data_IF_722794057790
#
_entry.id   IF_722794057790
#
_cell.length_a   1.000
_cell.length_b   1.000
_cell.length_c   1.000
_cell.angle_alpha   90.00
_cell.angle_beta   90.00
_cell.angle_gamma   90.00
#
_symmetry.space_group_name_H-M   'P 1'
#
loop_
_entity.id
_entity.type
_entity.pdbx_description
1 polymer ?
#
# COMPACT_ATOMS: atom_id res chain seq x y z
N UNK A 1 23.11 9.88 10.87
CA UNK A 1 21.64 10.17 10.15
C UNK A 1 20.91 11.45 10.28
N UNK A 2 21.07 12.74 9.78
CA UNK A 2 20.36 13.48 9.64
C UNK A 2 18.59 12.91 9.77
N UNK A 3 18.23 13.22 11.22
CA UNK A 3 16.45 13.35 11.28
C UNK A 3 15.77 13.14 9.73
N UNK A 4 15.05 12.19 9.76
CA UNK A 4 14.19 12.12 8.98
C UNK A 4 12.82 11.83 9.38
N UNK A 5 12.07 13.86 8.91
CA UNK A 5 10.99 14.46 8.96
C UNK A 5 9.56 13.34 9.02
N UNK A 6 9.81 12.01 8.29
CA UNK A 6 8.80 11.40 8.61
C UNK A 6 8.81 10.30 9.21
N UNK A 7 10.15 10.07 9.80
CA UNK A 7 10.38 9.28 10.80
C UNK A 7 11.27 7.78 9.69
N UNK A 8 11.02 7.50 8.51
CA UNK A 8 10.80 6.41 7.57
C UNK A 8 12.33 5.40 8.37
N UNK A 9 11.90 4.63 7.81
CA UNK A 9 12.88 3.45 7.74
C UNK A 9 13.88 3.24 6.41
N UNK A 10 15.05 3.79 5.85
CA UNK A 10 15.19 3.40 4.56
C UNK A 10 15.98 2.14 4.13
N UNK A 11 15.83 0.88 5.05
CA UNK A 11 16.52 -0.42 4.75
C UNK A 11 16.00 -0.74 3.34
N UNK A 12 16.74 -1.64 2.82
CA UNK A 12 16.36 -2.34 1.59
C UNK A 12 15.88 -3.67 2.35
N UNK A 13 14.85 -3.73 1.05
CA UNK A 13 13.47 -4.62 1.15
C UNK A 13 13.80 -5.98 0.87
N UNK A 14 13.72 -7.24 1.63
CA UNK A 14 13.78 -8.42 0.48
C UNK A 14 12.43 -8.87 0.20
N UNK A 15 12.33 -9.53 -0.64
CA UNK A 15 10.79 -9.86 -1.48
C UNK A 15 10.05 -10.63 -0.27
N UNK A 16 10.66 -11.49 0.90
CA UNK A 16 9.72 -11.90 1.75
C UNK A 16 9.26 -10.44 3.12
N UNK A 17 9.92 -9.76 2.90
CA UNK A 17 9.99 -8.35 3.66
C UNK A 17 8.82 -7.63 2.87
N UNK A 18 8.49 -7.40 1.52
CA UNK A 18 8.08 -6.84 0.57
C UNK A 18 6.29 -7.70 1.10
N UNK A 19 6.73 -9.08 0.89
CA UNK A 19 5.56 -9.68 0.93
C UNK A 19 4.43 -9.18 2.32
N UNK A 20 5.39 -9.68 3.45
CA UNK A 20 4.85 -9.36 4.71
C UNK A 20 4.06 -7.84 4.61
N UNK A 21 4.97 -6.74 4.63
CA UNK A 21 4.17 -5.53 4.30
C UNK A 21 3.27 -5.55 3.71
N UNK A 22 3.29 -5.78 2.53
CA UNK A 22 1.91 -6.07 1.71
C UNK A 22 1.00 -6.46 2.65
N UNK A 23 0.82 -7.76 3.22
CA UNK A 23 0.10 -8.10 4.25
C UNK A 23 -0.40 -7.50 5.39
N UNK A 24 0.21 -6.74 6.33
CA UNK A 24 0.49 -6.04 6.89
C UNK A 24 -0.69 -5.02 6.48
N UNK A 25 -0.29 -3.51 5.63
CA UNK A 25 -0.76 -2.98 4.77
C UNK A 25 -2.27 -3.79 4.22
N UNK A 26 -2.70 -4.12 4.13
CA UNK A 26 -3.90 -5.37 3.39
C UNK A 26 -4.10 -4.38 2.31
N UNK A 27 -2.96 -4.80 1.26
CA UNK A 27 -2.74 -4.62 0.02
C UNK A 27 -2.43 -6.01 -1.02
N UNK A 28 -3.20 -5.60 -1.66
CA UNK A 28 -3.25 -6.86 -2.48
C UNK A 28 -2.06 -7.44 -3.58
N UNK A 29 -1.30 -8.23 -3.21
CA UNK A 29 -0.37 -8.56 -4.15
C UNK A 29 0.02 -9.47 -4.89
N UNK A 30 0.66 -9.48 -6.25
CA UNK A 30 1.17 -10.55 -7.11
C UNK A 30 2.45 -11.10 -7.40
N UNK A 31 2.75 -12.19 -6.87
CA UNK A 31 4.10 -13.06 -6.75
C UNK A 31 4.26 -13.31 -8.27
N UNK A 32 5.06 -12.94 -9.36
CA UNK A 32 5.78 -13.39 -10.14
C UNK A 32 7.01 -14.37 -9.95
N UNK A 33 6.87 -15.43 -11.09
CA UNK A 33 8.40 -16.02 -11.26
C UNK A 33 8.00 -17.53 -11.37
N UNK A 34 9.39 -18.08 -11.94
CA UNK A 34 9.43 -19.70 -12.49
C UNK A 34 8.24 -20.41 -11.78
N UNK A 35 7.65 -21.08 -12.26
CA UNK A 35 7.25 -23.05 -11.51
C UNK A 35 8.39 -23.31 -10.57
N UNK A 36 7.64 -23.93 -9.36
CA UNK A 36 9.10 -24.40 -8.58
C UNK A 36 9.88 -22.99 -7.46
N UNK A 37 9.19 -22.13 -7.81
CA UNK A 37 10.30 -20.82 -6.79
C UNK A 37 10.08 -20.97 -5.68
N UNK A 38 8.82 -21.35 -5.10
CA UNK A 38 8.21 -21.72 -3.64
C UNK A 38 7.44 -20.19 -3.15
N UNK A 39 6.91 -19.66 -4.53
CA UNK A 39 5.45 -18.51 -4.24
C UNK A 39 4.70 -18.68 -3.03
N UNK A 40 3.98 -20.34 -3.32
CA UNK A 40 2.83 -20.64 -2.35
C UNK A 40 3.40 -21.31 -1.53
N UNK A 41 4.50 -21.78 -1.10
CA UNK A 41 5.38 -21.91 -0.18
C UNK A 41 5.47 -20.91 1.19
N UNK A 42 5.61 -19.57 0.48
CA UNK A 42 6.27 -18.26 1.38
C UNK A 42 4.69 -17.85 1.99
N UNK A 43 4.03 -17.93 0.99
CA UNK A 43 2.48 -17.78 1.72
C UNK A 43 1.98 -18.85 2.55
N UNK A 44 2.04 -20.06 2.78
CA UNK A 44 2.05 -20.75 3.84
C UNK A 44 2.97 -20.66 4.95
N UNK A 45 3.74 -20.19 4.99
CA UNK A 45 4.78 -19.61 5.72
C UNK A 45 4.75 -18.12 6.53
N UNK A 46 3.60 -17.27 5.93
CA UNK A 46 2.95 -16.36 6.86
C UNK A 46 1.33 -16.65 6.95
N UNK A 47 0.97 -17.73 6.66
CA UNK A 47 -0.38 -17.81 6.83
C UNK A 47 -0.94 -19.36 6.44
N UNK A 48 -0.15 -20.24 7.61
CA UNK A 48 -0.23 -21.98 7.61
C UNK A 48 -1.93 -22.11 7.03
N UNK A 49 -2.44 -21.27 7.81
CA UNK A 49 -4.03 -21.85 6.99
C UNK A 49 -4.64 -20.83 6.23
N UNK A 50 -3.75 -20.28 4.95
CA UNK A 50 -4.24 -19.44 3.78
C UNK A 50 -5.16 -20.48 3.41
N UNK A 51 -5.92 -19.89 2.72
CA UNK A 51 -7.17 -20.14 1.77
C UNK A 51 -6.65 -20.16 0.13
N UNK A 52 -6.88 -21.10 -0.22
CA UNK A 52 -6.57 -21.21 -1.67
C UNK A 52 -7.73 -21.46 -2.32
N UNK A 53 -7.38 -21.38 -4.05
CA UNK A 53 -8.26 -20.98 -5.05
C UNK A 53 -6.89 -21.50 -6.01
N UNK A 54 -6.95 -22.65 -6.47
CA UNK A 54 -5.47 -23.23 -7.84
C UNK A 54 -6.56 -23.04 -9.04
N UNK A 55 -6.03 -22.43 -9.69
CA UNK A 55 -6.85 -21.81 -11.31
C UNK A 55 -6.23 -23.22 -11.94
N UNK A 56 -7.03 -23.18 -12.51
CA UNK A 56 -7.43 -24.48 -13.38
C UNK A 56 -7.69 -24.32 -15.00
N UNK A 57 -7.11 -23.99 -16.58
CA UNK A 57 -7.58 -23.96 -17.92
C UNK A 57 -9.02 -24.23 -17.93
N UNK A 58 -9.60 -25.16 -17.33
CA UNK A 58 -11.05 -25.80 -17.70
C UNK A 58 -11.74 -25.54 -16.25
N UNK A 59 -11.31 -24.32 -15.25
CA UNK A 59 -12.17 -24.41 -14.23
C UNK A 59 -13.41 -23.01 -14.67
N UNK A 60 -14.59 -23.79 -14.60
CA UNK A 60 -15.77 -23.31 -14.29
C UNK A 60 -15.72 -21.98 -13.41
N UNK A 61 -16.53 -20.80 -14.35
CA UNK A 61 -16.82 -19.53 -13.84
C UNK A 61 -17.36 -19.59 -12.04
N UNK A 62 -18.53 -20.81 -12.15
CA UNK A 62 -19.11 -21.03 -10.45
C UNK A 62 -18.19 -22.09 -9.69
N UNK A 63 -17.22 -21.87 -9.67
CA UNK A 63 -16.35 -22.45 -9.06
C UNK A 63 -15.63 -21.20 -8.02
N UNK A 64 -15.76 -20.33 -9.35
CA UNK A 64 -15.12 -18.71 -7.97
C UNK A 64 -16.16 -17.99 -7.87
N UNK A 65 -17.01 -17.71 -8.65
CA UNK A 65 -18.85 -16.91 -8.21
C UNK A 65 -19.51 -17.26 -7.48
N UNK A 66 -19.53 -18.56 -7.19
CA UNK A 66 -20.70 -19.28 -6.55
C UNK A 66 -22.19 -19.78 -7.80
N UNK A 67 -22.98 -20.08 -7.19
CA UNK A 67 -24.18 -21.00 -8.01
C UNK A 67 -25.18 -20.06 -7.58
N UNK A 68 -25.84 -20.51 -8.85
CA UNK A 68 -27.20 -19.92 -8.36
C UNK A 68 -28.41 -21.05 -8.58
N UNK A 69 -29.17 -21.23 -7.25
CA UNK A 69 -30.19 -22.53 -6.67
C UNK A 69 -31.53 -21.49 -7.90
N UNK A 70 -31.64 -22.57 -8.87
CA UNK A 70 -32.77 -22.29 -9.39
C UNK A 70 -34.07 -22.23 -9.08
N UNK A 71 -34.50 -23.12 -7.49
CA UNK A 71 -35.63 -22.92 -7.00
C UNK A 71 -35.66 -22.10 -5.95
N UNK A 72 -35.00 -21.66 -5.33
CA UNK A 72 -34.61 -20.38 -4.04
C UNK A 72 -34.47 -19.15 -4.83
N UNK A 73 -33.86 -19.34 -6.20
CA UNK A 73 -33.70 -17.58 -6.41
C UNK A 73 -32.34 -17.15 -5.88
N UNK A 74 -31.83 -17.73 -5.14
CA UNK A 74 -30.22 -17.74 -4.01
C UNK A 74 -29.60 -17.54 -4.73
N UNK A 75 -28.06 -16.88 -4.58
CA UNK A 75 -26.91 -17.22 -4.58
C UNK A 75 -26.08 -18.54 -3.68
N UNK A 76 -25.80 -19.32 -3.65
CA UNK A 76 -25.10 -20.31 -2.93
C UNK A 76 -23.57 -20.49 -3.24
N UNK A 77 -23.01 -19.46 -1.82
CA UNK A 77 -21.62 -19.37 -2.04
C UNK A 77 -20.06 -20.09 -2.19
N UNK A 78 -19.35 -19.67 -3.29
CA UNK A 78 -18.28 -20.64 -3.25
C UNK A 78 -17.51 -21.39 -2.14
N UNK A 79 -16.81 -22.53 -2.16
CA UNK A 79 -16.59 -22.77 -1.10
C UNK A 79 -15.18 -22.08 -0.37
N UNK A 80 -14.29 -21.52 -1.17
CA UNK A 80 -13.46 -21.03 -0.86
C UNK A 80 -13.73 -19.35 0.23
N UNK A 81 -14.88 -18.84 0.01
CA UNK A 81 -15.47 -17.85 0.88
C UNK A 81 -15.97 -18.43 2.09
N UNK A 82 -16.87 -19.52 2.03
CA UNK A 82 -17.43 -19.65 3.40
C UNK A 82 -16.29 -20.22 4.25
N UNK A 83 -14.79 -21.15 3.55
CA UNK A 83 -13.78 -21.05 4.46
C UNK A 83 -13.11 -20.21 4.93
N UNK A 84 -12.66 -18.93 4.01
CA UNK A 84 -12.11 -17.61 4.57
C UNK A 84 -12.87 -16.63 5.34
N UNK A 85 -14.60 -16.62 5.22
CA UNK A 85 -15.33 -16.02 6.52
C UNK A 85 -15.13 -16.63 7.77
N UNK A 86 -15.18 -18.38 7.98
CA UNK A 86 -15.40 -18.60 8.92
C UNK A 86 -13.95 -18.50 9.63
N UNK A 87 -12.84 -18.81 9.21
CA UNK A 87 -11.41 -18.34 9.87
C UNK A 87 -11.61 -16.96 10.35
N UNK A 88 -11.56 -15.89 9.51
CA UNK A 88 -11.47 -14.55 10.16
C UNK A 88 -12.79 -14.34 11.00
N UNK A 89 -13.94 -14.82 11.14
CA UNK A 89 -14.21 -14.59 12.36
C UNK A 89 -14.05 -15.66 13.84
N UNK A 90 -13.50 -16.67 13.28
CA UNK A 90 -13.15 -17.87 14.44
C UNK A 90 -11.77 -16.66 14.82
N UNK A 91 -10.80 -16.11 13.79
CA UNK A 91 -9.74 -15.26 14.34
C UNK A 91 -9.73 -13.61 14.14
N UNK A 92 -10.41 -12.71 14.71
CA UNK A 92 -10.44 -11.46 13.99
C UNK A 92 -9.46 -10.44 14.06
N UNK A 93 -8.46 -10.66 15.03
CA UNK A 93 -7.78 -10.08 15.59
C UNK A 93 -6.35 -10.55 14.50
N UNK A 94 -6.44 -11.37 13.25
CA UNK A 94 -5.56 -12.08 12.49
C UNK A 94 -5.71 -12.07 11.26
N UNK A 95 -5.02 -11.08 10.34
CA UNK A 95 -4.71 -11.31 8.55
C UNK A 95 -4.81 -13.00 8.14
N UNK A 96 -5.56 -13.13 7.11
CA UNK A 96 -6.03 -14.13 6.65
C UNK A 96 -5.56 -14.09 5.43
N UNK A 97 -4.75 -15.17 4.65
CA UNK A 97 -4.83 -15.01 3.43
C UNK A 97 -6.30 -15.86 2.48
N UNK A 98 -6.36 -15.02 1.45
CA UNK A 98 -6.87 -15.85 0.11
C UNK A 98 -5.91 -15.62 -0.76
N UNK A 99 -5.58 -16.68 -1.05
CA UNK A 99 -4.44 -17.20 -2.21
C UNK A 99 -4.89 -18.04 -3.68
N UNK A 100 -4.70 -17.21 -4.24
CA UNK A 100 -5.07 -17.01 -5.88
C UNK A 100 -4.39 -17.60 -6.70
N UNK A 101 -3.80 -19.05 -6.98
CA UNK A 101 -2.90 -19.83 -7.55
C UNK A 101 -2.88 -19.88 -8.94
N UNK A 102 -1.77 -19.69 -10.00
CA UNK A 102 -1.63 -20.22 -10.76
C UNK A 102 -2.60 -19.54 -11.85
N UNK A 103 -2.50 -17.71 -11.57
CA UNK A 103 -4.06 -16.81 -12.26
C UNK A 103 -3.59 -17.00 -13.87
N UNK A 104 -1.98 -16.55 -13.93
CA UNK A 104 -1.81 -16.83 -15.68
C UNK A 104 -1.97 -18.18 -16.26
N UNK A 105 -2.72 -19.20 -16.03
CA UNK A 105 -2.78 -20.18 -16.78
C UNK A 105 -4.14 -20.35 -16.94
N UNK A 106 -5.17 -19.05 -16.75
CA UNK A 106 -6.83 -18.94 -17.36
C UNK A 106 -6.86 -17.92 -18.15
N UNK A 107 -8.11 -18.01 -18.52
CA UNK A 107 -7.96 -16.78 -19.83
C UNK A 107 -8.58 -16.00 -19.10
N UNK A 108 -8.43 -14.60 -20.21
CA UNK A 108 -8.96 -13.52 -19.58
C UNK A 108 -10.06 -13.50 -18.86
N UNK A 109 -11.46 -14.16 -19.69
CA UNK A 109 -12.74 -14.39 -19.29
C UNK A 109 -12.53 -14.63 -17.82
N UNK A 110 -11.58 -15.40 -17.53
CA UNK A 110 -11.97 -15.94 -16.13
C UNK A 110 -11.08 -15.06 -14.82
N UNK A 111 -10.10 -14.42 -15.70
CA UNK A 111 -9.32 -13.51 -15.13
C UNK A 111 -10.03 -12.49 -14.30
N UNK A 112 -11.19 -11.90 -15.36
CA UNK A 112 -12.25 -11.07 -15.11
C UNK A 112 -13.18 -11.07 -13.83
N UNK A 113 -13.26 -12.54 -13.31
CA UNK A 113 -14.15 -12.74 -12.12
C UNK A 113 -13.37 -12.44 -11.22
N UNK A 114 -11.68 -11.97 -11.25
CA UNK A 114 -11.26 -12.02 -10.04
C UNK A 114 -10.79 -10.02 -9.61
N UNK A 115 -11.04 -9.79 -10.95
CA UNK A 115 -11.07 -8.23 -10.36
C UNK A 115 -11.85 -7.52 -9.15
N UNK A 116 -13.20 -7.28 -9.02
CA UNK A 116 -13.85 -7.41 -8.24
C UNK A 116 -13.48 -8.21 -6.74
N UNK A 117 -12.77 -9.04 -6.78
CA UNK A 117 -12.50 -9.43 -5.51
C UNK A 117 -11.51 -8.98 -5.08
N UNK A 118 -10.24 -8.85 -6.17
CA UNK A 118 -8.78 -7.76 -5.51
C UNK A 118 -9.28 -6.61 -4.87
N UNK A 119 -9.95 -5.87 -6.29
CA UNK A 119 -10.16 -4.12 -6.02
C UNK A 119 -11.56 -3.54 -4.71
N UNK A 120 -12.17 -4.39 -5.56
CA UNK A 120 -14.03 -4.37 -4.65
C UNK A 120 -14.27 -4.99 -3.34
N UNK A 121 -13.01 -5.84 -2.85
CA UNK A 121 -13.13 -6.75 -1.97
C UNK A 121 -14.52 -7.61 -1.94
N UNK A 122 -15.12 -7.87 -3.27
CA UNK A 122 -16.30 -8.52 -3.09
C UNK A 122 -15.98 -9.52 -4.68
N UNK A 123 -17.26 -10.62 -4.34
CA UNK A 123 -17.26 -11.09 -5.74
C UNK A 123 -17.97 -10.84 -6.98
N UNK A 124 -18.50 -11.94 -7.39
CA UNK A 124 -18.85 -11.49 -9.04
C UNK A 124 -20.70 -10.90 -8.12
N UNK A 125 -20.95 -9.62 -8.84
CA UNK A 125 -22.02 -8.54 -9.08
C UNK A 125 -22.32 -7.84 -7.05
N UNK A 126 -21.36 -8.06 -6.66
CA UNK A 126 -20.93 -7.31 -5.40
C UNK A 126 -21.25 -8.36 -4.16
N UNK A 127 -21.91 -9.41 -4.61
CA UNK A 127 -21.93 -11.19 -3.54
C UNK A 127 -20.25 -11.32 -2.92
N UNK A 128 -20.26 -12.03 -1.88
CA UNK A 128 -19.45 -12.50 -0.96
C UNK A 128 -18.37 -11.11 -0.81
N UNK A 129 -18.46 -10.11 0.41
CA UNK A 129 -17.06 -8.89 0.39
C UNK A 129 -16.52 -9.95 1.15
N UNK A 130 -15.59 -9.48 1.03
CA UNK A 130 -14.15 -10.08 1.83
C UNK A 130 -14.21 -9.52 3.33
N UNK A 131 -14.19 -10.36 4.23
CA UNK A 131 -14.07 -9.39 5.51
C UNK A 131 -12.49 -8.88 5.53
N UNK A 132 -12.75 -7.80 5.95
CA UNK A 132 -11.41 -6.81 6.35
C UNK A 132 -10.11 -7.13 6.58
N UNK A 133 -9.91 -8.46 7.63
CA UNK A 133 -9.13 -9.00 8.07
C UNK A 133 -8.42 -10.06 6.68
N UNK A 134 -8.90 -10.01 5.97
CA UNK A 134 -8.75 -10.73 4.69
C UNK A 134 -8.09 -10.63 3.68
N UNK A 135 -6.79 -10.83 3.16
CA UNK A 135 -5.83 -9.72 1.87
C UNK A 135 -5.89 -11.12 0.77
N UNK A 136 -5.89 -10.48 -0.29
CA UNK A 136 -5.56 -11.28 -1.46
C UNK A 136 -4.26 -11.04 -1.75
N UNK A 137 -3.78 -12.46 -2.08
CA UNK A 137 -2.01 -12.84 -2.78
C UNK A 137 -2.35 -13.56 -4.38
N UNK A 138 -2.22 -13.03 -5.35
CA UNK A 138 -2.15 -13.87 -6.38
C UNK A 138 -1.08 -14.51 -6.83
N UNK A 139 -0.54 -15.56 -7.35
CA UNK A 139 0.42 -16.08 -8.37
C UNK A 139 0.40 -16.65 -9.22
N UNK A 140 1.07 -16.38 -10.44
CA UNK A 140 1.37 -16.93 -11.61
C UNK A 140 2.75 -16.86 -12.16
N UNK A 141 3.38 -17.57 -13.07
CA UNK A 141 4.21 -17.63 -14.12
C UNK A 141 4.66 -16.33 -15.09
N UNK A 142 5.38 -16.05 -15.36
CA UNK A 142 5.93 -15.21 -16.34
C UNK A 142 5.59 -15.94 -17.68
N UNK A 143 5.23 -15.18 -18.99
CA UNK A 143 5.02 -15.93 -20.20
C UNK A 143 5.98 -16.88 -20.69
N UNK A 144 7.10 -16.41 -20.42
CA UNK A 144 8.06 -16.44 -21.31
C UNK A 144 8.28 -18.01 -20.92
N UNK A 145 7.77 -18.32 -19.57
CA UNK A 145 8.13 -19.52 -18.63
C UNK A 145 7.49 -20.78 -19.41
N UNK A 146 6.32 -20.81 -19.82
CA UNK A 146 5.36 -21.30 -20.35
C UNK A 146 4.85 -21.23 -21.21
N UNK A 147 4.14 -21.82 -22.62
CA UNK A 147 3.96 -21.83 -23.62
C UNK A 147 1.98 -21.61 -23.69
N UNK A 148 1.70 -21.76 -22.50
CA UNK A 148 -0.45 -21.51 -22.71
C UNK A 148 -0.19 -21.09 -21.25
N UNK A 149 0.43 -19.85 -21.18
CA UNK A 149 0.51 -19.13 -19.81
C UNK A 149 -0.63 -17.76 -21.18
N UNK A 150 -1.29 -17.10 -20.45
CA UNK A 150 -2.28 -15.91 -20.18
C UNK A 150 -1.36 -15.03 -19.81
N UNK A 151 -0.96 -13.66 -20.38
CA UNK A 151 -0.86 -12.47 -19.09
C UNK A 151 -1.50 -11.96 -18.18
N UNK A 152 -1.53 -11.54 -17.20
CA UNK A 152 -2.23 -10.64 -16.95
C UNK A 152 -2.89 -9.49 -17.45
N UNK A 153 -4.28 -9.52 -17.62
CA UNK A 153 -5.05 -8.08 -18.14
C UNK A 153 -4.06 -7.21 -17.67
N UNK A 154 -4.00 -6.07 -18.83
CA UNK A 154 -3.79 -4.60 -17.90
C UNK A 154 -4.60 -4.05 -16.25
N UNK A 155 -5.96 -4.34 -16.29
CA UNK A 155 -6.98 -3.97 -15.61
C UNK A 155 -6.74 -4.84 -14.16
N UNK A 156 -5.78 -6.01 -14.66
CA UNK A 156 -6.08 -7.05 -13.25
C UNK A 156 -4.47 -6.77 -12.47
N UNK A 157 -3.27 -6.36 -13.63
CA UNK A 157 -2.08 -6.12 -13.23
C UNK A 157 -1.93 -4.79 -12.57
N UNK A 158 -3.10 -3.80 -12.82
CA UNK A 158 -3.31 -2.83 -12.03
C UNK A 158 -3.78 -3.00 -10.73
N UNK A 159 -4.14 -4.04 -10.33
CA UNK A 159 -4.77 -3.70 -8.94
C UNK A 159 -4.11 -4.60 -7.91
N UNK A 160 -2.98 -5.14 -8.57
CA UNK A 160 -1.75 -5.67 -7.12
C UNK A 160 -0.87 -5.00 -7.48
N UNK A 161 -0.01 -4.69 -6.26
CA UNK A 161 1.44 -4.47 -5.89
C UNK A 161 2.05 -6.23 -6.64
N UNK A 162 3.69 -5.57 -6.74
CA UNK A 162 4.05 -6.79 -7.53
C UNK A 162 5.45 -7.22 -7.12
N UNK A 163 5.74 -8.03 -6.95
CA UNK A 163 6.82 -9.19 -6.25
C UNK A 163 7.65 -10.06 -7.09
N UNK A 164 8.61 -9.77 -7.68
CA UNK A 164 9.22 -10.62 -8.47
C UNK A 164 10.48 -11.71 -7.95
N UNK A 165 9.87 -13.02 -7.91
CA UNK A 165 10.62 -14.50 -7.72
C UNK A 165 12.04 -14.27 -8.46
N UNK A 166 13.22 -14.77 -8.08
CA UNK A 166 14.10 -15.41 -9.02
C UNK A 166 14.53 -16.39 -8.36
N UNK A 167 14.80 -17.62 -8.93
CA UNK A 167 15.74 -18.68 -8.47
C UNK A 167 17.05 -18.49 -8.07
N UNK A 168 17.40 -18.49 -6.81
CA UNK A 168 18.30 -18.19 -6.06
C UNK A 168 18.99 -18.97 -5.24
N UNK A 169 20.00 -19.63 -5.04
CA UNK A 169 20.52 -20.92 -5.17
C UNK A 169 20.73 -20.86 -3.70
N UNK A 170 21.16 -19.78 -3.44
CA UNK A 170 21.24 -19.06 -1.49
C UNK A 170 20.04 -19.24 -0.35
N UNK A 171 19.26 -19.07 -1.33
CA UNK A 171 17.47 -18.28 -0.83
C UNK A 171 17.12 -19.95 -0.70
N UNK A 172 17.36 -21.22 -1.67
CA UNK A 172 17.30 -22.43 -1.66
C UNK A 172 17.66 -23.02 -0.71
N UNK A 173 19.05 -23.12 -0.69
CA UNK A 173 19.77 -23.67 0.47
C UNK A 173 19.60 -23.05 1.94
N UNK A 174 19.53 -22.16 2.35
CA UNK A 174 19.01 -21.51 3.28
C UNK A 174 17.64 -22.17 3.63
N UNK A 175 16.61 -22.28 2.85
CA UNK A 175 15.37 -23.00 3.09
C UNK A 175 15.18 -24.59 3.37
N UNK A 176 16.44 -25.67 2.90
CA UNK A 176 16.65 -26.57 2.63
C UNK A 176 17.64 -26.61 3.87
N UNK A 177 18.15 -25.99 5.00
CA UNK A 177 18.72 -26.07 6.06
C UNK A 177 18.06 -25.74 7.33
N UNK A 178 17.33 -24.93 7.12
CA UNK A 178 16.32 -24.41 7.84
C UNK A 178 15.17 -24.86 8.57
N UNK A 179 15.46 -26.30 8.77
CA UNK A 179 14.32 -27.19 9.52
C UNK A 179 13.86 -26.87 11.07
N UNK A 180 14.05 -25.79 11.09
CA UNK A 180 13.50 -24.72 12.33
C UNK A 180 12.21 -24.14 11.92
N UNK A 181 11.02 -24.37 12.36
CA UNK A 181 10.10 -23.88 12.59
C UNK A 181 9.17 -23.27 11.92
N UNK A 182 8.93 -24.36 10.78
CA UNK A 182 7.13 -23.69 10.16
C UNK A 182 6.18 -22.92 11.38
N UNK A 183 6.26 -23.20 12.35
CA UNK A 183 5.11 -22.88 13.92
C UNK A 183 5.63 -20.97 14.08
N UNK A 184 6.81 -20.69 13.51
CA UNK A 184 6.49 -18.95 13.84
C UNK A 184 6.67 -18.29 12.86
N UNK A 185 5.10 -18.25 12.59
CA UNK A 185 4.44 -17.32 11.57
C UNK A 185 4.17 -16.17 13.12
N UNK A 186 4.76 -15.06 12.80
CA UNK A 186 4.43 -14.26 13.77
C UNK A 186 3.16 -13.78 13.16
N UNK A 187 2.33 -13.81 14.14
CA UNK A 187 0.66 -13.13 14.53
C UNK A 187 0.85 -11.81 13.70
N UNK A 188 -0.02 -11.63 12.34
CA UNK A 188 0.21 -10.41 11.77
C UNK A 188 -1.04 -9.31 11.86
N UNK A 189 -0.95 -8.96 13.08
CA UNK A 189 -2.07 -8.04 13.65
C UNK A 189 -3.00 -6.78 12.47
N UNK A 190 -4.05 -6.92 12.18
CA UNK A 190 -4.78 -6.02 11.32
C UNK A 190 -4.21 -4.67 11.21
N UNK A 191 -3.37 -3.47 10.70
CA UNK A 191 -3.29 -2.59 10.79
C UNK A 191 -4.30 -1.38 10.57
N UNK A 192 -4.41 -0.44 11.67
CA UNK A 192 -5.68 0.19 11.50
C UNK A 192 -5.60 1.75 10.32
N UNK A 193 -6.70 1.43 9.83
CA UNK A 193 -7.06 2.40 8.64
C UNK A 193 -6.32 3.65 8.94
N UNK A 194 -5.41 4.54 7.81
CA UNK A 194 -4.98 5.41 7.72
C UNK A 194 -5.93 6.19 7.61
N UNK A 195 -5.73 7.43 8.44
CA UNK A 195 -6.94 8.70 8.93
C UNK A 195 -7.20 9.61 7.91
N UNK A 196 -5.81 9.20 6.69
CA UNK A 196 -5.68 10.15 5.67
C UNK A 196 -5.86 9.57 4.43
N UNK A 197 -6.31 9.70 2.80
CA UNK A 197 -6.34 9.01 1.79
C UNK A 197 -4.62 8.83 1.06
N UNK A 198 -3.94 10.14 1.57
CA UNK A 198 -2.53 10.29 0.78
C UNK A 198 -1.77 10.33 2.08
N UNK A 199 -0.53 10.16 2.07
CA UNK A 199 0.57 10.22 3.12
C UNK A 199 1.02 11.21 2.79
N UNK A 200 1.25 11.93 3.87
CA UNK A 200 1.79 14.02 3.77
C UNK A 200 3.28 13.93 2.81
N UNK A 201 3.70 12.95 2.67
CA UNK A 201 5.39 12.96 2.15
C UNK A 201 4.85 12.64 0.64
N UNK A 202 3.85 11.43 -0.26
CA UNK A 202 3.49 11.41 -1.07
C UNK A 202 2.48 12.64 -1.67
N UNK A 203 2.00 13.35 -0.91
CA UNK A 203 1.03 14.48 -1.71
C UNK A 203 1.84 15.70 -1.95
N UNK A 204 2.70 16.05 -1.14
CA UNK A 204 3.99 16.99 -1.67
C UNK A 204 4.95 16.50 -2.54
N UNK A 205 5.29 15.25 -2.92
CA UNK A 205 5.84 14.76 -3.99
C UNK A 205 5.43 14.85 -5.17
N UNK A 206 4.11 14.39 -5.73
CA UNK A 206 2.76 14.61 -6.14
C UNK A 206 3.00 15.42 -7.04
N UNK A 207 3.01 16.90 -6.13
CA UNK A 207 2.45 17.94 -5.73
C UNK A 207 3.98 18.81 -6.97
N UNK A 208 5.24 18.21 -6.32
CA UNK A 208 6.37 19.11 -6.91
C UNK A 208 6.63 17.97 -8.03
N UNK A 209 6.67 16.97 -8.56
CA UNK A 209 6.80 16.53 -9.65
C UNK A 209 5.89 16.22 -11.06
N UNK A 210 4.37 16.77 -10.79
CA UNK A 210 3.39 17.22 -11.69
C UNK A 210 3.22 15.92 -12.04
N UNK A 211 2.35 16.03 -13.01
CA UNK A 211 1.55 14.65 -14.20
C UNK A 211 2.64 13.55 -14.47
N UNK A 212 3.72 13.77 -14.83
CA UNK A 212 4.81 12.98 -15.06
C UNK A 212 5.13 11.99 -13.84
N UNK A 213 4.86 12.22 -12.66
CA UNK A 213 4.85 10.85 -11.52
C UNK A 213 3.44 10.15 -11.21
N UNK A 214 2.16 10.96 -11.31
CA UNK A 214 0.85 10.50 -11.38
C UNK A 214 0.37 9.48 -12.33
N UNK A 215 0.80 9.09 -13.68
CA UNK A 215 -0.15 8.36 -14.23
C UNK A 215 1.26 7.84 -15.58
N UNK A 216 1.43 6.57 -16.16
CA UNK A 216 1.79 6.11 -17.21
C UNK A 216 0.84 4.89 -17.86
N UNK A 217 1.06 4.72 -18.62
CA UNK A 217 0.37 4.32 -19.85
C UNK A 217 1.08 2.58 -19.65
N UNK A 218 0.22 1.33 -19.66
CA UNK A 218 0.53 -0.08 -19.43
C UNK A 218 1.13 -0.66 -21.12
N UNK A 219 1.94 -1.12 -20.90
CA UNK A 219 2.69 -1.83 -22.29
C UNK A 219 2.87 -3.32 -22.09
N UNK A 220 2.19 -3.58 -22.86
CA UNK A 220 1.93 -5.60 -23.02
C UNK A 220 2.96 -5.70 -23.65
N UNK A 221 3.82 -5.39 -24.22
CA UNK A 221 5.21 -5.99 -24.78
C UNK A 221 6.49 -5.89 -23.86
N UNK A 222 6.10 -4.68 -22.51
CA UNK A 222 6.89 -4.51 -21.78
C UNK A 222 6.52 -4.21 -20.55
N UNK A 223 5.69 -5.04 -19.81
CA UNK A 223 5.31 -4.93 -18.94
C UNK A 223 5.57 -4.60 -17.60
N UNK A 224 5.87 -3.36 -17.59
CA UNK A 224 6.43 -2.70 -16.05
C UNK A 224 5.60 -1.97 -15.32
N UNK A 225 5.82 -1.94 -14.18
CA UNK A 225 5.01 -1.57 -12.94
C UNK A 225 4.44 0.20 -13.59
N UNK A 226 3.22 0.04 -13.82
CA UNK A 226 2.72 1.45 -14.47
C UNK A 226 1.85 1.83 -13.31
N UNK A 227 2.39 3.53 -13.12
CA UNK A 227 1.47 4.06 -12.16
C UNK A 227 -0.16 5.00 -12.44
N UNK A 228 -0.93 4.84 -11.67
CA UNK A 228 -1.75 5.76 -11.65
C UNK A 228 -2.37 5.84 -10.21
N UNK A 229 -3.62 6.91 -10.12
CA UNK A 229 -3.96 7.65 -8.74
C UNK A 229 -4.10 6.34 -7.72
N UNK A 230 -4.56 5.36 -8.30
CA UNK A 230 -5.01 4.34 -7.15
C UNK A 230 -3.27 3.11 -7.15
N UNK A 231 -2.52 3.09 -8.03
CA UNK A 231 -1.69 2.80 -6.52
C UNK A 231 -0.48 3.91 -6.38
N UNK A 232 -1.31 5.20 -5.96
CA UNK A 232 -0.50 6.42 -5.08
C UNK A 232 -1.47 6.05 -3.70
N UNK A 233 -2.52 5.40 -3.87
CA UNK A 233 -3.60 4.90 -2.61
C UNK A 233 -2.47 3.64 -2.22
N UNK A 234 -2.09 2.92 -2.89
CA UNK A 234 -1.92 2.04 -2.64
C UNK A 234 -0.44 2.14 -1.95
N UNK A 235 0.62 2.88 -2.32
CA UNK A 235 1.92 3.38 -1.50
C UNK A 235 1.45 3.93 -0.34
N UNK A 236 0.23 4.94 -0.42
CA UNK A 236 -0.11 5.73 0.93
C UNK A 236 -0.39 4.49 1.99
N UNK A 237 -0.91 3.46 1.34
CA UNK A 237 -0.99 2.62 2.67
C UNK A 237 -0.28 2.14 2.89
N UNK A 238 1.04 1.39 2.34
CA UNK A 238 2.58 0.82 2.06
C UNK A 238 3.04 2.08 3.77
N UNK A 239 3.01 3.03 2.75
CA UNK A 239 4.01 3.90 3.98
C UNK A 239 3.57 4.23 5.39
N UNK A 240 2.40 4.27 5.47
CA UNK A 240 1.87 4.27 6.47
C UNK A 240 1.74 2.98 7.84
N UNK A 241 1.81 1.97 7.01
CA UNK A 241 2.17 0.32 7.14
C UNK A 241 3.61 0.66 8.02
N UNK A 242 4.60 0.79 7.24
CA UNK A 242 5.56 0.35 7.21
C UNK A 242 6.58 0.96 7.59
N UNK A 243 6.53 2.20 7.31
CA UNK A 243 6.71 3.83 7.49
C UNK A 243 8.58 3.32 6.80
N UNK A 244 8.97 2.64 6.13
CA UNK A 244 9.67 2.43 4.99
C UNK A 244 9.57 2.69 3.61
N UNK A 245 10.66 3.82 2.72
CA UNK A 245 9.40 4.50 1.37
C UNK A 245 9.86 3.31 0.31
N UNK A 246 10.80 2.29 1.25
CA UNK A 246 11.29 1.39 -0.57
C UNK A 246 10.07 0.42 -0.30
N UNK A 247 9.04 0.38 0.49
CA UNK A 247 8.19 -0.60 0.19
C UNK A 247 7.27 0.33 -0.46
N UNK A 248 7.23 1.17 -1.45
CA UNK A 248 6.71 1.88 -2.65
C UNK A 248 7.12 0.83 -3.86
N UNK A 249 8.35 0.13 -3.44
CA UNK A 249 9.03 -0.37 -4.98
C UNK A 249 7.37 -1.24 -5.36
N UNK A 250 6.84 -1.87 -4.82
CA UNK A 250 6.21 -3.16 -5.03
C UNK A 250 4.48 -2.10 -6.07
N UNK A 251 4.46 -0.74 -5.44
CA UNK A 251 3.40 -0.39 -6.14
C UNK A 251 3.60 0.55 -7.30
N UNK A 252 4.43 1.18 -7.17
CA UNK A 252 5.39 2.51 -8.06
C UNK A 252 6.50 1.92 -8.99
N UNK A 253 6.90 1.00 -8.37
CA UNK A 253 8.62 0.21 -9.58
C UNK A 253 9.54 1.14 -9.12
N UNK A 254 11.18 0.47 -9.25
CA UNK A 254 12.26 0.68 -9.34
C UNK A 254 12.02 2.43 -9.10
N UNK A 255 12.21 3.01 -10.36
CA UNK A 255 12.65 4.32 -10.86
C UNK A 255 11.95 5.59 -9.58
N UNK A 256 10.68 5.30 -10.12
CA UNK A 256 9.54 6.61 -9.06
C UNK A 256 9.92 6.31 -7.69
N UNK A 257 10.25 4.71 -6.92
CA UNK A 257 10.69 4.90 -5.62
C UNK A 257 12.25 5.59 -5.52
N UNK A 258 12.94 5.16 -6.49
CA UNK A 258 14.16 5.75 -5.93
C UNK A 258 14.40 7.36 -6.02
N UNK A 259 13.56 8.01 -7.34
CA UNK A 259 13.10 9.13 -6.97
C UNK A 259 13.07 9.86 -5.91
N UNK A 260 11.51 8.96 -4.77
CA UNK A 260 10.73 9.86 -3.93
C UNK A 260 12.03 9.60 -2.52
N UNK A 261 12.59 8.11 -2.55
CA UNK A 261 13.45 8.01 -1.45
C UNK A 261 14.58 9.38 -1.73
N UNK A 262 15.20 9.60 -2.56
CA UNK A 262 15.78 10.93 -2.53
C UNK A 262 15.05 11.98 -2.31
N UNK A 263 13.81 12.58 -2.63
CA UNK A 263 12.98 13.57 -2.71
C UNK A 263 12.95 13.64 -1.00
N UNK A 264 12.33 12.93 -0.45
CA UNK A 264 12.14 12.77 0.93
C UNK A 264 13.62 12.96 1.86
N UNK A 265 14.35 12.72 1.32
CA UNK A 265 15.84 12.85 1.92
C UNK A 265 16.25 14.33 2.05
N UNK A 266 15.87 14.82 1.14
CA UNK A 266 16.29 16.14 0.71
C UNK A 266 14.97 17.36 1.69
N UNK A 267 14.35 16.68 2.08
CA UNK A 267 13.30 17.60 3.02
C UNK A 267 14.35 17.78 4.35
N UNK A 268 14.40 18.99 4.55
CA UNK A 268 15.31 19.72 5.20
C UNK A 268 15.09 19.77 7.07
N UNK A 269 13.69 19.64 7.50
CA UNK A 269 13.23 19.56 8.92
C UNK A 269 12.69 18.50 8.90
N UNK A 270 12.24 18.60 10.49
CA UNK A 270 11.61 17.19 10.94
C UNK A 270 10.54 18.43 11.93
N UNK A 271 9.61 17.61 12.61
CA UNK A 271 8.99 18.66 13.87
C UNK A 271 9.29 18.69 15.38
N UNK A 272 10.79 17.82 15.61
CA UNK A 272 11.48 17.86 16.26
C UNK A 272 12.78 19.25 16.27
N UNK A 273 13.18 19.39 14.73
CA UNK A 273 14.14 20.25 14.34
C UNK A 273 13.27 21.95 14.69
N UNK A 274 11.51 21.93 14.12
CA UNK A 274 10.88 23.02 14.86
C UNK A 274 11.07 23.14 16.11
N UNK A 275 10.87 22.33 16.94
CA UNK A 275 10.43 22.56 18.50
C UNK A 275 11.77 22.78 19.11
N UNK A 276 12.69 22.46 18.65
CA UNK A 276 14.09 22.42 19.47
C UNK A 276 14.65 23.89 18.70
N UNK A 277 14.36 24.49 18.23
CA UNK A 277 15.28 25.96 17.28
C UNK A 277 16.17 25.37 16.24
N UNK A 278 16.38 23.98 15.85
CA UNK A 278 17.73 23.53 15.15
C UNK A 278 17.67 23.94 13.57
N UNK A 279 17.23 25.36 13.75
CA UNK A 279 16.74 25.30 11.91
C UNK A 279 17.79 26.79 11.47
N UNK A 280 18.35 26.77 10.10
CA UNK A 280 18.94 27.52 9.61
C UNK A 280 17.91 28.99 8.96
N UNK A 281 17.92 29.70 9.22
CA UNK A 281 16.93 31.41 9.03
C UNK A 281 16.94 31.41 7.35
N UNK A 282 18.59 31.66 7.35
CA UNK A 282 18.87 32.15 5.78
C UNK A 282 18.70 31.35 4.80
N UNK A 283 18.85 29.78 5.23
CA UNK A 283 18.23 28.64 4.26
C UNK A 283 16.89 28.69 3.88
N UNK A 284 15.95 28.76 5.01
CA UNK A 284 14.89 28.51 4.94
C UNK A 284 13.78 29.90 4.40
N UNK A 285 14.98 31.12 4.11
CA UNK A 285 14.11 32.45 2.96
C UNK A 285 14.83 32.12 1.80
N UNK A 286 15.40 31.21 1.07
CA UNK A 286 16.09 31.15 0.05
C UNK A 286 15.69 29.56 -0.21
N UNK A 287 14.38 29.22 0.31
CA UNK A 287 13.64 27.96 -0.26
C UNK A 287 12.88 28.48 -1.47
N UNK A 288 12.90 27.44 -2.38
CA UNK A 288 11.93 27.40 -3.25
C UNK A 288 10.60 27.23 -3.56
N UNK A 289 9.53 27.64 -3.30
CA UNK A 289 7.76 27.38 -3.10
C UNK A 289 7.86 25.84 -2.84
N UNK A 290 8.39 24.91 -3.51
CA UNK A 290 7.83 23.75 -3.69
C UNK A 290 8.63 22.88 -2.39
N UNK A 291 10.03 23.34 -1.91
CA UNK A 291 11.08 22.64 -0.99
C UNK A 291 9.79 23.46 0.43
N UNK A 292 9.02 24.28 0.67
CA UNK A 292 8.52 24.97 1.63
C UNK A 292 7.40 24.06 2.14
N UNK A 293 6.68 24.10 0.65
CA UNK A 293 5.66 22.77 0.62
C UNK A 293 6.10 21.60 1.05
N UNK A 294 6.71 20.67 0.67
CA UNK A 294 7.65 19.92 1.15
C UNK A 294 7.52 19.50 2.45
N UNK A 295 8.25 20.75 3.07
CA UNK A 295 8.52 20.74 4.49
C UNK A 295 7.33 21.01 5.25
N UNK A 296 6.54 21.92 5.00
CA UNK A 296 5.13 21.57 5.38
C UNK A 296 4.22 20.58 5.74
N UNK A 297 4.68 20.32 4.38
CA UNK A 297 3.44 18.98 4.47
C UNK A 297 4.81 17.60 5.18
N UNK A 298 5.95 17.49 5.78
CA UNK A 298 6.27 16.63 6.50
C UNK A 298 6.19 17.19 8.41
N UNK A 299 6.25 18.54 8.43
CA UNK A 299 5.23 18.98 10.09
C UNK A 299 3.79 18.41 9.83
N UNK A 300 3.35 18.58 8.74
CA UNK A 300 1.95 18.00 9.09
C UNK A 300 1.86 16.38 10.43
N UNK A 301 2.88 15.71 10.41
CA UNK A 301 3.31 15.11 11.54
C UNK A 301 3.51 15.83 12.85
N UNK A 302 2.68 16.20 13.41
CA UNK A 302 2.73 17.34 14.24
C UNK A 302 1.22 16.33 15.29
N UNK A 303 1.74 16.27 16.47
CA UNK A 303 0.72 15.76 17.13
C UNK A 303 -0.24 17.16 17.90
N UNK A 304 -0.78 17.38 18.53
CA UNK A 304 -2.27 17.88 19.13
C UNK A 304 -1.48 18.96 20.09
N UNK A 305 -0.27 18.56 20.69
CA UNK A 305 0.33 19.49 21.88
C UNK A 305 1.48 20.43 21.03
N UNK A 306 2.26 19.51 20.01
CA UNK A 306 3.11 20.42 18.74
C UNK A 306 2.50 21.07 17.73
N UNK A 307 1.41 20.80 17.42
CA UNK A 307 0.54 21.83 16.41
C UNK A 307 1.14 23.10 16.80
N UNK A 308 0.27 23.86 18.17
CA UNK A 308 0.38 25.49 17.72
C UNK A 308 1.94 25.90 17.61
N UNK A 309 3.58 25.40 18.39
CA UNK A 309 4.56 26.63 17.84
C UNK A 309 5.05 26.06 15.99
N UNK A 310 4.38 24.95 15.87
CA UNK A 310 4.83 24.02 14.70
C UNK A 310 4.10 25.02 13.27
N UNK A 311 2.68 25.60 13.87
CA UNK A 311 1.82 26.40 13.06
C UNK A 311 2.46 27.71 12.86
N UNK A 312 3.01 28.41 14.16
CA UNK A 312 3.41 29.43 14.00
C UNK A 312 4.85 29.94 13.41
N UNK A 313 5.56 28.59 13.88
CA UNK A 313 6.97 28.64 12.30
C UNK A 313 6.34 28.41 10.65
N UNK A 314 5.73 27.33 10.25
CA UNK A 314 4.97 27.42 9.51
C UNK A 314 4.59 28.92 8.66
N UNK A 315 3.83 29.47 9.09
CA UNK A 315 2.89 30.81 8.99
C UNK A 315 4.76 31.88 9.06
N UNK A 316 5.46 32.34 9.63
CA UNK A 316 6.54 32.91 9.85
C UNK A 316 7.64 32.64 8.92
N UNK A 317 7.82 31.65 8.70
CA UNK A 317 9.22 31.25 7.47
C UNK A 317 8.84 30.48 6.62
N UNK A 318 8.05 29.59 6.15
CA UNK A 318 7.11 29.24 5.09
C UNK A 318 6.36 29.96 4.41
N UNK A 319 5.50 30.99 4.52
CA UNK A 319 4.45 31.70 4.15
C UNK A 319 2.77 31.10 4.65
N UNK A 320 2.23 32.01 4.25
CA UNK A 320 0.40 32.25 4.86
C UNK A 320 0.03 30.99 3.62
N UNK A 321 0.00 31.09 2.16
CA UNK A 321 -0.43 30.43 0.79
C UNK A 321 -0.41 28.41 1.54
N UNK A 322 1.32 28.54 1.89
CA UNK A 322 1.60 27.04 2.40
C UNK A 322 0.67 27.10 3.79
N UNK A 323 0.76 27.95 4.94
CA UNK A 323 -0.10 27.73 5.86
C UNK A 323 -1.20 27.20 5.63
N UNK A 324 -1.99 27.88 4.72
CA UNK A 324 -3.34 27.59 4.31
C UNK A 324 -3.61 25.80 4.14
N UNK A 325 -2.83 25.48 3.77
CA UNK A 325 -2.56 24.06 2.94
C UNK A 325 -1.60 23.14 4.06
N UNK A 326 -0.84 23.33 5.17
CA UNK A 326 -0.71 22.85 6.23
C UNK A 326 -1.78 22.48 7.15
N UNK A 327 -2.19 24.15 7.67
CA UNK A 327 -3.83 23.35 8.13
C UNK A 327 -4.93 22.26 7.77
N UNK A 328 -5.03 22.63 6.47
CA UNK A 328 -6.06 21.73 5.80
C UNK A 328 -5.93 20.43 5.78
N UNK A 329 -4.49 20.06 5.52
CA UNK A 329 -4.07 18.32 5.79
C UNK A 329 -3.70 18.46 7.14
N UNK A 330 -3.47 19.00 8.24
CA UNK A 330 -2.88 18.60 9.57
C UNK A 330 -4.67 18.30 10.10
N UNK A 331 -5.55 18.53 9.69
CA UNK A 331 -6.82 18.93 10.20
C UNK A 331 -7.54 17.55 9.60
N UNK A 332 -7.39 17.28 7.97
CA UNK A 332 -7.86 16.15 7.28
C UNK A 332 -9.20 16.09 7.65
N UNK A 333 -9.77 15.41 7.99
CA UNK A 333 -11.21 14.39 8.44
C UNK A 333 -11.47 14.22 9.72
N UNK A 334 -11.03 15.16 10.81
CA UNK A 334 -11.02 15.21 12.12
C UNK A 334 -11.63 16.68 12.50
N UNK A 335 -12.74 16.71 13.77
CA UNK A 335 -13.53 17.35 13.85
C UNK A 335 -12.83 18.30 15.26
N UNK A 336 -12.51 17.27 15.66
CA UNK A 336 -11.30 17.65 17.37
C UNK A 336 -10.25 18.73 16.67
N UNK A 337 -9.59 18.23 15.96
CA UNK A 337 -8.15 19.21 15.02
C UNK A 337 -9.39 20.12 14.38
N UNK A 338 -9.76 20.32 13.34
CA UNK A 338 -10.70 21.56 12.94
C UNK A 338 -10.95 22.61 14.13
N UNK A 339 -11.73 22.36 15.74
CA UNK A 339 -11.77 23.26 16.69
C UNK A 339 -10.37 23.45 17.22
N UNK A 340 -9.52 22.48 16.87
CA UNK A 340 -8.25 23.17 17.84
C UNK A 340 -7.36 24.14 17.34
N UNK A 341 -7.29 24.18 15.75
CA UNK A 341 -7.15 25.09 14.65
C UNK A 341 -8.08 26.73 14.84
N UNK A 342 -9.36 26.80 15.08
CA UNK A 342 -9.81 27.70 15.23
C UNK A 342 -9.46 28.04 16.34
N UNK A 343 -9.20 27.54 17.60
CA UNK A 343 -8.74 28.03 18.50
C UNK A 343 -7.97 28.81 18.78
N UNK A 344 -6.63 28.10 17.85
CA UNK A 344 -5.45 29.09 17.64
C UNK A 344 -5.61 30.04 16.84
N UNK A 345 -6.13 30.40 15.92
CA UNK A 345 -6.18 31.01 15.10
C UNK A 345 -6.90 32.18 15.57
N UNK A 346 -8.06 32.25 16.67
CA UNK A 346 -8.96 33.20 17.75
C UNK A 346 -7.81 33.92 18.51
N UNK A 347 -6.74 32.66 19.15
CA UNK A 347 -6.13 33.06 19.83
C UNK A 347 -4.83 34.25 18.99
N UNK A 348 -4.65 34.08 17.44
CA UNK A 348 -3.53 34.95 17.25
C UNK A 348 -4.27 36.03 15.88
N UNK A 349 -5.38 36.44 16.85
CA UNK A 349 -6.39 37.61 16.68
C UNK A 349 -6.47 37.56 15.06
N UNK A 350 -6.46 36.21 14.24
CA UNK A 350 -6.84 36.12 12.65
C UNK A 350 -8.15 35.74 11.92
N UNK A 351 -8.88 36.64 13.14
CA UNK A 351 -10.55 36.30 13.28
C UNK A 351 -11.06 36.98 12.06
N UNK A 352 -10.91 36.91 10.88
CA UNK A 352 -11.52 37.28 9.80
C UNK A 352 -12.01 35.90 8.47
N UNK A 353 -13.32 34.68 9.52
CA UNK A 353 -13.66 33.49 8.55
C UNK A 353 -15.09 33.98 8.62
N UNK A 354 -15.64 34.97 7.78
CA UNK A 354 -17.20 34.98 7.53
C UNK A 354 -17.40 34.10 6.76
#
# INVERSE_FOLDING_TARGET
>A
MKNNPYNFNFKPLTNDQMLLDCVKANVSVFLHGPSGVGKSSRVRQIDPTATFITLRPQMNPEEIGGVLNRETGEYIPPLWYTQLVKKCKDEPNKMHVLFIDELTNVKPTVQSLIYSIVLDRKGKDGLWPLPDNAIVIGAGNEVADVSAAYPLTGALYRRFCHIYYEVNVADFLNWANDISDTSKAEEIEVSEKPSKKLHPAIYSYIRSRGENVLYSDYDEDEPKICVDPRKWEIASHLLYATKNPNSLLMAIGAELTADFVQYVKEIPLSVEDVLNKNYDKNRLAQMGVDKKIATAMALTNANEKQIKPVRVFVKKYLGEEVLAQFDLTWIGENDDRALLIAGIMEDEGDVNVK
#
